data_IF_530624305155
#
_entry.id   IF_530624305155
#
_cell.length_a   1.000
_cell.length_b   1.000
_cell.length_c   1.000
_cell.angle_alpha   90.00
_cell.angle_beta   90.00
_cell.angle_gamma   90.00
#
_symmetry.space_group_name_H-M   'P 1'
#
loop_
_entity.id
_entity.type
_entity.pdbx_description
1 polymer ?
#
# COMPACT_ATOMS: atom_id res chain seq x y z
N UNK A 1 -29.81 9.66 -11.23
CA UNK A 1 -29.17 8.69 -10.55
C UNK A 1 -27.75 9.31 -10.19
N UNK A 2 -27.66 9.48 -8.66
CA UNK A 2 -26.47 9.90 -8.23
C UNK A 2 -25.50 8.71 -7.74
N UNK A 3 -25.12 8.45 -8.38
CA UNK A 3 -24.17 6.96 -8.32
C UNK A 3 -22.77 7.56 -7.22
N UNK A 4 -23.12 7.02 -5.55
CA UNK A 4 -22.02 6.99 -4.78
C UNK A 4 -20.53 6.59 -4.65
N UNK A 5 -20.47 6.30 -5.91
CA UNK A 5 -19.08 5.38 -5.90
C UNK A 5 -17.61 6.35 -5.50
N UNK A 6 -18.00 6.42 -4.31
CA UNK A 6 -16.99 7.81 -4.54
C UNK A 6 -16.20 7.27 -2.93
N UNK A 7 -16.48 6.66 -2.44
CA UNK A 7 -15.62 5.81 -0.92
C UNK A 7 -15.53 4.56 -1.10
N UNK A 8 -15.60 3.61 -1.89
CA UNK A 8 -14.68 2.51 -1.31
C UNK A 8 -14.61 1.17 -2.57
N UNK A 9 -15.12 1.30 -3.81
CA UNK A 9 -15.01 0.39 -5.19
C UNK A 9 -14.34 1.42 -6.23
N UNK A 10 -13.15 0.31 -7.09
CA UNK A 10 -12.38 0.70 -7.61
C UNK A 10 -13.41 0.83 -9.31
N UNK A 11 -12.98 1.57 -10.23
CA UNK A 11 -13.77 1.51 -11.18
C UNK A 11 -13.62 0.34 -12.50
N UNK A 12 -14.12 -0.47 -12.93
CA UNK A 12 -14.66 -1.61 -13.01
C UNK A 12 -13.50 -2.16 -13.81
N UNK A 13 -12.90 -1.26 -14.51
CA UNK A 13 -11.30 -1.75 -15.43
C UNK A 13 -10.14 -2.22 -14.13
N UNK A 14 -10.31 -1.48 -13.36
CA UNK A 14 -9.50 -1.79 -12.27
C UNK A 14 -9.87 -2.65 -10.95
N UNK A 15 -10.86 -3.36 -11.33
CA UNK A 15 -11.25 -4.37 -10.20
C UNK A 15 -10.66 -5.89 -10.31
N UNK A 16 -9.81 -6.09 -11.13
CA UNK A 16 -8.63 -7.06 -10.74
C UNK A 16 -7.52 -6.40 -10.31
N UNK A 17 -7.39 -5.38 -9.70
CA UNK A 17 -6.16 -4.79 -9.09
C UNK A 17 -6.58 -4.37 -7.71
N UNK A 18 -7.99 -4.72 -7.22
CA UNK A 18 -8.42 -4.51 -5.63
C UNK A 18 -8.02 -5.44 -4.79
N UNK A 19 -6.92 -6.75 -4.80
CA UNK A 19 -6.11 -7.40 -3.52
C UNK A 19 -5.06 -6.63 -3.47
N UNK A 20 -4.32 -5.55 -4.86
CA UNK A 20 -3.36 -4.62 -4.54
C UNK A 20 -3.45 -3.82 -3.81
N UNK A 21 -4.29 -2.94 -4.34
CA UNK A 21 -5.34 -1.72 -3.53
C UNK A 21 -5.44 -2.00 -1.75
N UNK A 22 -5.81 -3.49 -1.38
CA UNK A 22 -5.89 -3.27 -0.01
C UNK A 22 -4.65 -3.88 0.99
N UNK A 23 -3.71 -4.11 -0.25
CA UNK A 23 -2.51 -3.57 0.63
C UNK A 23 -1.67 -2.96 0.76
N UNK A 24 -1.64 -1.76 -0.65
CA UNK A 24 -1.42 -0.44 -0.46
C UNK A 24 -0.89 0.34 1.14
N UNK A 25 -2.26 0.35 2.03
CA UNK A 25 -2.36 1.16 3.40
C UNK A 25 -0.59 0.78 4.30
N UNK A 26 -0.08 -0.87 4.01
CA UNK A 26 1.11 -1.20 4.85
C UNK A 26 2.31 -0.56 4.29
N UNK A 27 2.73 0.42 3.02
CA UNK A 27 3.72 0.41 2.72
C UNK A 27 4.44 1.40 3.29
N UNK A 28 3.94 2.57 3.90
CA UNK A 28 4.84 3.12 4.93
C UNK A 28 5.55 2.55 6.15
N UNK A 29 4.70 1.81 6.47
CA UNK A 29 5.43 0.67 7.61
C UNK A 29 6.59 -0.13 6.95
N UNK A 30 6.28 -0.81 5.96
CA UNK A 30 7.38 -1.26 5.16
C UNK A 30 8.49 -0.27 4.87
N UNK A 31 8.41 1.14 4.51
CA UNK A 31 9.83 2.11 4.24
C UNK A 31 10.50 2.08 5.81
N UNK A 32 9.39 2.07 7.02
CA UNK A 32 10.51 2.32 8.66
C UNK A 32 10.90 0.81 8.66
N UNK A 33 10.79 -0.12 8.47
CA UNK A 33 11.18 -1.74 8.59
C UNK A 33 12.61 -1.66 7.60
N UNK A 34 12.19 -0.68 6.24
CA UNK A 34 13.24 -0.70 5.78
C UNK A 34 14.14 -0.03 5.93
N UNK A 35 14.86 1.46 6.80
CA UNK A 35 15.19 1.95 7.73
C UNK A 35 16.03 0.96 8.82
N UNK A 36 14.98 -0.44 9.43
CA UNK A 36 16.36 -0.81 10.08
C UNK A 36 17.17 -2.11 9.48
N UNK A 37 16.38 -2.40 8.29
CA UNK A 37 17.19 -3.60 7.36
C UNK A 37 18.92 -2.62 7.05
N UNK A 38 18.46 -1.34 6.54
CA UNK A 38 19.60 -0.51 6.37
C UNK A 38 20.81 -0.45 7.42
N UNK A 39 20.14 0.17 8.34
CA UNK A 39 21.09 -0.08 9.18
C UNK A 39 21.45 -1.44 9.90
N UNK A 40 20.72 -2.76 9.56
CA UNK A 40 21.80 -4.03 10.34
C UNK A 40 22.53 -4.33 8.90
N UNK A 41 22.57 -3.79 7.73
CA UNK A 41 23.29 -4.09 7.12
C UNK A 41 24.61 -3.55 7.07
N UNK A 42 24.98 -2.44 7.78
CA UNK A 42 26.09 -1.80 8.33
C UNK A 42 26.51 -1.87 9.54
N UNK A 43 25.78 -2.87 10.23
CA UNK A 43 26.18 -3.38 11.71
C UNK A 43 25.37 -1.87 12.48
N UNK A 44 24.70 -0.85 12.30
CA UNK A 44 24.02 0.06 12.96
C UNK A 44 25.78 1.12 12.93
N UNK A 45 26.79 0.97 12.23
CA UNK A 45 27.81 2.12 12.06
C UNK A 45 27.10 3.62 11.44
#
# INVERSE_FOLDING_TARGET
>A
MFSINFLGLLPEAYAPFDPIVDVLPIIPLLFLLLAFVWQSSVRFR
#
